data_IF_930506825665
#
_entry.id   IF_930506825665
#
_cell.length_a   1.000
_cell.length_b   1.000
_cell.length_c   1.000
_cell.angle_alpha   90.00
_cell.angle_beta   90.00
_cell.angle_gamma   90.00
#
_symmetry.space_group_name_H-M   'P 1'
#
loop_
_entity.id
_entity.type
_entity.pdbx_description
1 polymer ?
#
# COMPACT_ATOMS: atom_id res chain seq x y z
N UNK A 1 -8.44 8.63 16.92
CA UNK A 1 -8.52 6.65 16.33
C UNK A 1 -6.70 7.24 15.61
N UNK A 2 -6.13 6.05 16.00
CA UNK A 2 -5.17 6.15 15.01
C UNK A 2 -5.21 5.08 14.59
N UNK A 3 -5.12 4.35 13.29
CA UNK A 3 -5.28 3.92 12.05
C UNK A 3 -3.48 2.84 12.23
N UNK A 4 -3.18 1.65 12.70
CA UNK A 4 -1.95 1.53 12.76
C UNK A 4 -1.96 0.12 12.05
N UNK A 5 -2.73 -0.42 11.46
CA UNK A 5 -2.63 -1.57 10.45
C UNK A 5 -2.36 -1.73 9.47
N UNK A 6 -1.37 -0.60 8.80
CA UNK A 6 -0.26 -1.34 7.82
C UNK A 6 0.90 -1.89 7.80
N UNK A 7 1.14 -2.68 6.60
CA UNK A 7 2.68 -3.49 7.00
C UNK A 7 3.29 -2.83 5.21
N UNK A 8 4.23 -2.65 5.65
CA UNK A 8 5.20 -2.12 4.24
C UNK A 8 5.80 -3.49 4.13
N UNK A 9 5.45 -3.87 2.50
CA UNK A 9 5.90 -4.57 2.12
C UNK A 9 6.64 -4.76 1.02
N UNK A 10 7.83 -6.01 0.80
CA UNK A 10 8.80 -5.92 -0.30
C UNK A 10 8.81 -6.80 -1.47
N UNK A 11 8.80 -6.30 -2.58
CA UNK A 11 8.45 -6.93 -4.22
C UNK A 11 9.75 -7.61 -4.30
N UNK A 12 9.84 -8.42 -5.43
CA UNK A 12 11.14 -8.82 -5.58
C UNK A 12 11.56 -7.27 -6.58
N UNK A 13 12.88 -7.55 -6.85
CA UNK A 13 13.95 -6.02 -7.46
C UNK A 13 13.28 -5.02 -6.72
N UNK A 14 13.95 -4.97 -5.18
CA UNK A 14 13.60 -4.03 -4.26
C UNK A 14 12.70 -2.87 -4.51
N UNK A 15 11.12 -3.36 -4.92
CA UNK A 15 10.16 -2.00 -5.39
C UNK A 15 9.44 -2.84 -3.94
N UNK A 16 9.23 -1.60 -2.98
CA UNK A 16 8.41 -1.53 -1.57
C UNK A 16 7.40 -0.82 -1.89
N UNK A 17 5.93 -1.63 -1.59
CA UNK A 17 4.56 -1.06 -1.08
C UNK A 17 4.03 -0.93 0.30
N UNK A 18 3.18 -0.25 0.55
CA UNK A 18 2.24 -0.12 1.76
C UNK A 18 0.71 -0.69 1.33
N UNK A 19 0.69 -2.27 2.19
CA UNK A 19 -0.41 -2.48 2.19
C UNK A 19 -1.24 -2.53 3.89
N UNK A 20 -2.18 -2.32 3.48
CA UNK A 20 -3.45 -1.57 3.81
C UNK A 20 -4.95 -1.95 3.64
N UNK A 21 -5.48 -2.77 4.40
CA UNK A 21 -6.88 -3.43 3.95
C UNK A 21 -6.77 -4.44 2.96
N UNK A 22 -5.40 -4.96 2.52
CA UNK A 22 -5.40 -5.87 1.43
C UNK A 22 -4.80 -5.12 -0.07
N UNK A 23 -5.01 -3.99 0.03
CA UNK A 23 -4.79 -3.26 -0.74
C UNK A 23 -3.04 -2.37 -1.08
N UNK A 24 -2.37 -2.30 -1.93
CA UNK A 24 -1.15 -1.79 -1.96
C UNK A 24 -1.64 -0.04 -2.75
N UNK A 25 -0.17 0.58 -1.97
CA UNK A 25 -0.12 1.84 -2.25
C UNK A 25 1.36 1.88 -2.46
N UNK A 26 1.72 2.93 -3.70
CA UNK A 26 3.38 3.05 -4.20
C UNK A 26 3.50 4.23 -3.49
N UNK A 27 4.54 4.53 -2.83
CA UNK A 27 5.12 5.92 -2.24
C UNK A 27 4.88 6.68 -3.54
N UNK A 28 4.79 8.06 -3.30
CA UNK A 28 5.23 9.32 -4.03
C UNK A 28 5.82 10.17 -3.76
N UNK A 29 5.52 10.36 -2.26
CA UNK A 29 6.73 11.46 -1.56
C UNK A 29 6.69 10.63 0.07
N UNK A 30 7.70 11.01 0.65
CA UNK A 30 7.82 10.32 2.07
C UNK A 30 7.05 10.01 3.04
N UNK A 31 5.89 10.69 3.11
CA UNK A 31 4.67 10.58 3.66
C UNK A 31 3.58 10.41 3.38
N UNK A 32 3.63 10.70 1.44
CA UNK A 32 2.23 10.03 0.96
C UNK A 32 2.24 9.27 -0.18
N UNK A 33 0.82 8.40 0.16
CA UNK A 33 1.18 6.43 -0.54
C UNK A 33 -0.54 6.83 -1.16
N UNK A 34 -0.08 6.38 -2.71
CA UNK A 34 -1.43 6.27 -3.20
C UNK A 34 -1.46 4.86 -4.23
N UNK A 35 -2.83 4.46 -4.12
CA UNK A 35 -3.28 3.32 -4.34
C UNK A 35 -2.22 3.09 -5.76
N UNK A 36 -1.62 1.97 -6.07
CA UNK A 36 -0.79 1.05 -7.15
C UNK A 36 -1.47 1.46 -8.30
N UNK A 37 -2.98 1.18 -8.61
CA UNK A 37 -4.09 1.39 -9.55
C UNK A 37 -4.29 3.23 -9.91
N UNK A 38 -3.28 3.99 -9.25
CA UNK A 38 -3.83 5.91 -9.64
C UNK A 38 -3.52 6.07 -10.74
N UNK A 39 -2.87 5.50 -11.56
CA UNK A 39 -2.95 5.77 -13.08
C UNK A 39 -4.41 4.86 -14.58
N UNK A 40 -4.91 4.03 -13.42
CA UNK A 40 -5.91 3.15 -13.99
C UNK A 40 -7.40 4.21 -13.32
N UNK A 41 -7.10 5.37 -12.34
CA UNK A 41 -8.39 5.71 -11.91
C UNK A 41 -8.55 5.53 -10.74
N UNK A 42 -7.64 4.70 -9.83
CA UNK A 42 -8.56 4.51 -8.64
C UNK A 42 -7.61 6.07 -7.75
N UNK A 43 -8.20 6.93 -6.61
CA UNK A 43 -8.38 8.01 -5.97
C UNK A 43 -7.47 7.92 -4.62
N UNK A 44 -7.87 6.17 -3.89
CA UNK A 44 -7.65 6.13 -2.76
C UNK A 44 -5.97 6.38 -2.50
N UNK A 45 -5.46 6.99 -1.21
CA UNK A 45 -4.31 7.05 -0.40
C UNK A 45 -4.17 7.44 0.79
N UNK A 46 -2.84 7.44 1.23
CA UNK A 46 -2.66 6.63 2.58
C UNK A 46 -2.06 7.99 3.17
N UNK A 47 -1.44 8.71 4.18
CA UNK A 47 -0.66 9.82 4.28
C UNK A 47 -0.50 9.42 5.84
N UNK A 48 1.22 9.04 6.28
CA UNK A 48 1.84 8.89 7.37
C UNK A 48 1.90 10.16 7.96
N UNK A 49 1.85 9.70 9.30
CA UNK A 49 2.82 11.08 10.57
C UNK A 49 4.00 11.44 9.61
N UNK A 50 4.69 12.07 10.21
CA UNK A 50 6.18 12.72 10.10
C UNK A 50 7.12 11.96 10.31
N UNK A 51 7.06 10.48 11.71
CA UNK A 51 7.79 9.34 11.58
C UNK A 51 7.21 8.59 11.02
N UNK A 52 6.14 8.51 10.05
CA UNK A 52 6.14 7.16 9.48
C UNK A 52 5.45 5.95 10.08
N UNK A 53 5.04 5.98 10.92
CA UNK A 53 5.10 5.19 11.96
C UNK A 53 3.26 4.99 12.18
N UNK A 54 2.27 6.31 11.54
CA UNK A 54 1.18 6.22 12.30
C UNK A 54 0.59 6.70 10.68
N UNK A 55 -0.52 6.39 10.40
CA UNK A 55 -1.81 6.83 9.42
C UNK A 55 -2.25 7.77 10.08
N UNK A 56 -2.15 8.99 9.70
CA UNK A 56 -2.90 10.07 9.92
C UNK A 56 -4.41 10.81 9.05
N UNK A 57 -4.22 9.90 7.58
CA UNK A 57 -5.29 10.50 6.93
C UNK A 57 -5.21 8.67 5.92
N UNK A 58 -6.43 8.39 5.95
CA UNK A 58 -6.42 7.45 4.63
C UNK A 58 -7.79 7.55 4.02
N UNK A 59 -7.88 7.56 2.39
CA UNK A 59 -8.84 7.39 1.68
C UNK A 59 -8.97 5.83 1.32
N UNK A 60 -9.97 5.07 1.49
CA UNK A 60 -10.03 3.94 1.17
C UNK A 60 -11.32 3.68 -0.14
N UNK A 61 -11.47 4.48 -0.48
CA UNK A 61 -12.59 4.42 -1.72
C UNK A 61 -11.72 3.37 -2.74
N UNK A 62 -12.03 1.91 -2.95
CA UNK A 62 -11.08 1.93 -4.30
C UNK A 62 -12.54 1.66 -5.38
N UNK A 63 -11.94 1.76 -6.64
CA UNK A 63 -12.86 1.42 -7.89
C UNK A 63 -12.70 0.27 -8.46
N UNK A 64 -11.53 -0.92 -7.56
CA UNK A 64 -11.50 -1.77 -8.36
C UNK A 64 -11.04 -3.07 -6.76
N UNK A 65 -10.90 -4.13 -7.35
CA UNK A 65 -11.11 -5.42 -6.76
C UNK A 65 -9.70 -5.40 -6.18
N UNK A 66 -8.85 -6.09 -4.36
CA UNK A 66 -8.14 -5.79 -4.21
C UNK A 66 -7.21 -6.71 -4.74
N UNK A 67 -5.68 -6.41 -5.62
CA UNK A 67 -5.20 -7.50 -6.17
C UNK A 67 -4.32 -8.59 -4.81
N UNK A 68 -4.21 -9.94 -5.27
CA UNK A 68 -3.66 -10.84 -4.58
C UNK A 68 -2.31 -11.30 -4.60
N UNK A 69 -1.87 -11.46 -3.56
CA UNK A 69 -0.38 -11.73 -3.10
C UNK A 69 0.08 -12.47 -2.79
N UNK A 70 1.17 -13.30 -2.57
CA UNK A 70 1.62 -14.83 -2.05
C UNK A 70 3.06 -14.25 -1.55
N UNK A 71 3.26 -14.45 -0.05
CA UNK A 71 4.33 -14.35 0.91
C UNK A 71 5.34 -15.22 0.63
N UNK A 72 6.45 -14.75 0.41
CA UNK A 72 6.97 -16.26 -0.64
C UNK A 72 8.51 -16.44 0.50
N UNK A 73 8.85 -17.81 0.78
CA UNK A 73 9.69 -18.09 1.93
C UNK A 73 10.68 -17.18 2.75
N UNK A 74 11.42 -16.04 1.39
CA UNK A 74 12.19 -14.99 2.12
C UNK A 74 11.82 -13.83 2.34
N UNK A 75 10.64 -13.54 2.65
CA UNK A 75 9.92 -12.17 2.91
C UNK A 75 8.88 -11.66 2.10
N UNK A 76 9.40 -11.95 0.62
CA UNK A 76 9.26 -11.46 -0.34
C UNK A 76 7.81 -11.48 -0.76
N UNK A 77 6.84 -10.02 -1.11
CA UNK A 77 5.76 -10.71 -2.05
C UNK A 77 5.61 -10.88 -3.54
N UNK A 78 4.85 -11.72 -3.53
CA UNK A 78 4.71 -12.37 -5.04
C UNK A 78 3.58 -11.48 -5.66
N UNK A 79 3.18 -10.87 -6.18
CA UNK A 79 1.80 -10.72 -7.18
C UNK A 79 1.19 -11.24 -7.95
N UNK A 80 0.42 -12.05 -7.18
CA UNK A 80 -0.43 -13.34 -8.42
C UNK A 80 -1.52 -12.90 -9.08
N UNK A 81 -2.13 -11.81 -8.81
CA UNK A 81 -3.35 -11.26 -9.89
C UNK A 81 -3.61 -10.13 -9.49
N UNK A 82 -3.80 -8.86 -10.42
CA UNK A 82 -4.23 -7.27 -10.39
C UNK A 82 -5.16 -6.72 -9.94
#
# INVERSE_FOLDING_TARGET
MIWKDFEIINLPGKRTLLMFNGYTFAQTTKRHWYCSKRFKGCQARVFLSVDELNIVYCDVYHNHDPPVYRKAPDGCYLKIKS
#
